data_IF_284668359539
#
_entry.id   IF_284668359539
#
_cell.length_a   1.000
_cell.length_b   1.000
_cell.length_c   1.000
_cell.angle_alpha   90.00
_cell.angle_beta   90.00
_cell.angle_gamma   90.00
#
_symmetry.space_group_name_H-M   'P 1'
#
loop_
_entity.id
_entity.type
_entity.pdbx_description
1 polymer ?
#
# COMPACT_ATOMS: atom_id res chain seq x y z
N UNK A 1 18.45 -11.77 0.55
CA UNK A 1 17.11 -11.15 0.64
C UNK A 1 16.04 -11.67 2.29
N UNK A 2 15.97 -10.11 1.94
CA UNK A 2 14.87 -10.32 3.45
C UNK A 2 13.67 -10.36 2.77
N UNK A 3 12.69 -11.31 3.15
CA UNK A 3 11.07 -10.96 3.50
C UNK A 3 10.32 -10.46 4.24
N UNK A 4 9.40 -10.02 3.76
CA UNK A 4 8.07 -8.81 4.53
C UNK A 4 8.56 -10.43 5.82
N UNK A 5 7.73 -9.88 7.11
CA UNK A 5 7.69 -10.01 8.53
C UNK A 5 5.76 -11.11 8.23
N UNK A 6 5.88 -12.09 9.15
CA UNK A 6 4.61 -12.70 9.25
C UNK A 6 4.26 -13.51 8.15
N UNK A 7 5.42 -13.99 6.91
CA UNK A 7 4.48 -14.72 5.71
C UNK A 7 3.70 -14.02 4.71
N UNK A 8 4.09 -12.39 5.33
CA UNK A 8 3.19 -11.20 4.12
C UNK A 8 3.96 -11.11 2.84
N UNK A 9 3.26 -10.95 1.82
CA UNK A 9 3.37 -10.95 -0.03
C UNK A 9 4.76 -9.47 0.11
N UNK A 10 5.57 -10.24 -0.91
CA UNK A 10 6.71 -8.89 -1.29
C UNK A 10 6.02 -8.00 -2.26
N UNK A 11 4.77 -8.10 -2.32
CA UNK A 11 3.81 -6.92 -3.29
C UNK A 11 2.67 -7.12 -2.72
N UNK A 12 1.97 -5.93 -2.35
CA UNK A 12 0.75 -5.35 -2.00
C UNK A 12 -0.09 -4.58 -2.79
N UNK A 13 -1.25 -4.46 -2.70
CA UNK A 13 -1.96 -3.19 -3.60
C UNK A 13 -3.04 -2.95 -2.22
N UNK A 14 -2.83 -1.71 -1.67
CA UNK A 14 -3.94 -1.60 -0.44
C UNK A 14 -4.96 -0.85 -1.18
N UNK A 15 -6.40 -0.81 -1.54
CA UNK A 15 -7.66 -0.03 -1.93
C UNK A 15 -8.08 0.35 -0.70
N UNK A 16 -8.98 1.67 -0.65
CA UNK A 16 -10.01 2.07 -0.19
C UNK A 16 -10.48 3.43 -0.36
N UNK A 17 -11.21 3.64 0.43
CA UNK A 17 -11.76 5.48 0.20
C UNK A 17 -10.59 5.82 0.36
N UNK A 18 -10.70 7.42 -0.12
CA UNK A 18 -9.62 9.00 0.01
C UNK A 18 -9.96 8.82 1.66
N UNK A 19 -9.34 8.06 2.76
CA UNK A 19 -10.10 8.78 4.00
C UNK A 19 -8.68 7.94 5.03
N UNK A 20 -8.83 8.86 6.36
CA UNK A 20 -7.58 8.60 7.19
C UNK A 20 -7.57 7.10 7.65
N UNK A 21 -8.90 5.97 7.10
CA UNK A 21 -8.45 4.78 7.54
C UNK A 21 -7.25 4.03 6.70
N UNK A 22 -7.38 4.46 5.02
CA UNK A 22 -6.50 4.26 3.98
C UNK A 22 -5.30 4.60 4.51
N UNK A 23 -5.35 6.34 4.70
CA UNK A 23 -3.65 7.01 5.30
C UNK A 23 -2.95 5.41 6.06
N UNK A 24 -4.04 5.61 7.02
CA UNK A 24 -3.29 4.82 8.61
C UNK A 24 -2.55 3.31 7.85
N UNK A 25 -3.45 2.30 7.47
CA UNK A 25 -3.04 1.22 6.10
C UNK A 25 -1.84 1.52 5.51
N UNK A 26 -1.32 2.31 5.15
CA UNK A 26 -0.75 2.74 3.75
C UNK A 26 0.73 2.99 5.17
N UNK A 27 0.07 3.45 6.14
CA UNK A 27 1.33 4.12 7.15
C UNK A 27 1.90 2.90 7.91
N UNK A 28 1.42 2.28 8.28
CA UNK A 28 1.51 1.20 9.00
C UNK A 28 2.75 -0.17 7.82
N UNK A 29 2.10 -0.11 6.61
CA UNK A 29 3.02 -1.25 5.14
C UNK A 29 3.72 -0.61 5.27
N UNK A 30 4.35 0.57 5.56
CA UNK A 30 5.71 1.98 5.34
C UNK A 30 6.53 1.42 6.88
N UNK A 31 5.71 1.88 7.94
CA UNK A 31 6.55 1.14 9.13
C UNK A 31 7.14 -0.32 9.30
N UNK A 32 6.44 -1.44 8.76
CA UNK A 32 7.12 -2.37 8.33
C UNK A 32 8.58 -2.81 7.42
N UNK A 33 8.29 -1.61 7.05
CA UNK A 33 9.32 -2.02 6.05
C UNK A 33 9.40 -1.87 3.99
N UNK A 34 7.91 -1.43 3.98
CA UNK A 34 7.31 -1.77 2.89
C UNK A 34 7.50 -0.07 2.17
N UNK A 35 8.25 -0.13 0.74
CA UNK A 35 8.18 1.17 -0.17
C UNK A 35 7.10 1.13 -1.11
N UNK A 36 7.02 3.04 -1.25
CA UNK A 36 5.79 3.07 -1.63
C UNK A 36 6.70 2.70 -3.33
N UNK A 37 5.25 1.97 -4.65
CA UNK A 37 5.81 1.83 -5.75
C UNK A 37 4.99 2.61 -6.53
N UNK A 38 5.41 3.86 -6.95
CA UNK A 38 4.99 4.53 -8.08
C UNK A 38 3.95 5.52 -7.05
N UNK A 39 3.15 6.63 -8.05
CA UNK A 39 2.07 6.92 -7.55
C UNK A 39 0.63 6.62 -7.01
N UNK A 40 0.00 6.82 -6.48
CA UNK A 40 -1.40 6.07 -6.58
C UNK A 40 -2.00 6.43 -7.37
N UNK A 41 -3.36 5.15 -7.89
CA UNK A 41 -4.09 5.45 -8.67
C UNK A 41 -5.34 6.38 -7.96
N UNK A 42 -6.08 6.68 -8.45
CA UNK A 42 -7.12 7.30 -7.81
C UNK A 42 -8.99 7.37 -9.03
N UNK A 43 -9.53 6.85 -8.57
CA UNK A 43 -10.86 7.12 -8.97
C UNK A 43 -12.17 7.56 -8.48
N UNK A 44 -13.27 7.58 -9.18
CA UNK A 44 -14.38 7.80 -8.33
C UNK A 44 -15.84 7.09 -8.49
N UNK A 45 -16.23 6.40 -7.70
CA UNK A 45 -17.08 5.26 -7.90
C UNK A 45 -18.36 5.57 -8.12
N UNK A 46 -18.76 6.79 -7.95
CA UNK A 46 -20.13 7.31 -7.74
C UNK A 46 -20.68 8.26 -6.49
N UNK A 47 -20.08 8.01 -5.31
CA UNK A 47 -20.19 8.39 -4.10
C UNK A 47 -18.98 8.68 -3.40
N UNK A 48 -17.62 7.71 -3.44
CA UNK A 48 -16.40 8.36 -3.12
C UNK A 48 -15.34 8.40 -3.59
N UNK A 49 -14.11 8.78 -3.59
CA UNK A 49 -12.77 8.28 -4.01
C UNK A 49 -12.66 7.48 -3.53
N UNK A 50 -12.05 6.70 -4.61
CA UNK A 50 -11.19 5.40 -4.36
C UNK A 50 -10.27 5.66 -4.57
N UNK A 51 -8.78 5.22 -3.43
CA UNK A 51 -7.49 5.07 -3.79
C UNK A 51 -6.63 3.63 -4.07
N UNK A 52 -6.04 3.24 -4.50
CA UNK A 52 -5.16 2.16 -5.14
C UNK A 52 -3.91 2.75 -4.74
N UNK A 53 -3.01 2.30 -3.85
CA UNK A 53 -1.53 2.16 -3.46
C UNK A 53 -0.82 0.80 -3.78
N UNK A 54 -0.13 0.54 -4.28
CA UNK A 54 1.02 -0.34 -4.66
C UNK A 54 2.19 0.08 -3.97
N UNK A 55 2.29 -1.41 -3.34
CA UNK A 55 3.57 -1.29 -1.99
C UNK A 55 4.25 -2.58 -2.40
N UNK A 56 5.82 -2.99 -2.32
CA UNK A 56 6.75 -3.85 -2.45
C UNK A 56 7.30 -3.81 -1.34
N UNK A 57 8.23 -4.78 -1.19
CA UNK A 57 9.11 -5.09 -0.23
C UNK A 57 10.64 -4.89 -0.79
N UNK A 58 11.48 -3.81 -0.28
CA UNK A 58 12.37 -3.99 -1.04
C UNK A 58 13.64 -5.22 -1.22
N UNK A 59 13.56 -5.59 -1.93
CA UNK A 59 14.30 -6.85 -2.79
C UNK A 59 15.52 -6.08 -2.87
N UNK A 60 16.57 -5.71 -2.32
CA UNK A 60 18.17 -5.13 -2.16
C UNK A 60 18.28 -6.02 -3.04
N UNK A 61 19.40 -5.93 -4.35
CA UNK A 61 20.36 -7.10 -4.63
C UNK A 61 21.72 -7.38 -3.55
#
# INVERSE_FOLDING_TARGET
>A
MSTPPDGLPVYRVLTGPDDATFCQRVSEAIGLGYELHEGPAVTFNGENVIVAQALIWPTRP
#
